data_IF_192136801476
#
_entry.id   IF_192136801476
#
_cell.length_a   1.000
_cell.length_b   1.000
_cell.length_c   1.000
_cell.angle_alpha   90.00
_cell.angle_beta   90.00
_cell.angle_gamma   90.00
#
_symmetry.space_group_name_H-M   'P 1'
#
loop_
_entity.id
_entity.type
_entity.pdbx_description
1 polymer ?
#
# COMPACT_ATOMS: atom_id res chain seq x y z
N UNK A 1 -18.75 -31.04 11.82
CA UNK A 1 -18.86 -30.81 13.09
C UNK A 1 -17.66 -30.37 13.58
N UNK A 2 -17.76 -28.39 13.73
CA UNK A 2 -16.55 -27.74 14.21
C UNK A 2 -16.00 -28.43 15.79
N UNK A 3 -14.93 -28.60 15.76
CA UNK A 3 -14.27 -29.35 17.53
C UNK A 3 -14.73 -28.65 18.45
N UNK A 4 -15.77 -28.62 19.28
CA UNK A 4 -15.93 -27.58 20.05
C UNK A 4 -15.12 -27.06 21.20
N UNK A 5 -13.36 -27.43 21.03
CA UNK A 5 -12.02 -27.25 22.08
C UNK A 5 -11.90 -26.07 20.53
N UNK A 6 -12.03 -25.74 19.94
CA UNK A 6 -11.84 -23.79 19.27
C UNK A 6 -12.59 -22.99 20.19
N UNK A 7 -14.12 -23.08 20.49
CA UNK A 7 -14.78 -22.42 21.21
C UNK A 7 -14.19 -21.71 22.40
N UNK A 8 -13.42 -22.34 23.36
CA UNK A 8 -12.85 -21.92 24.36
C UNK A 8 -12.33 -20.94 24.73
N UNK A 9 -11.90 -20.48 23.73
CA UNK A 9 -11.17 -18.62 23.57
C UNK A 9 -11.78 -17.91 22.48
N UNK A 10 -12.95 -18.08 22.20
CA UNK A 10 -14.29 -17.52 21.12
C UNK A 10 -13.37 -15.77 21.39
N UNK A 11 -12.63 -15.03 20.77
CA UNK A 11 -12.80 -13.72 20.31
C UNK A 11 -13.82 -12.72 19.91
N UNK A 12 -14.25 -11.84 20.39
CA UNK A 12 -15.37 -11.42 20.05
C UNK A 12 -15.25 -10.88 18.28
N UNK A 13 -16.55 -10.95 17.61
CA UNK A 13 -15.97 -10.88 16.41
C UNK A 13 -15.26 -9.27 15.92
N UNK A 14 -16.24 -8.48 17.11
CA UNK A 14 -15.42 -7.17 17.16
C UNK A 14 -13.91 -7.18 17.38
N UNK A 15 -13.51 -8.04 18.41
CA UNK A 15 -11.84 -7.84 18.76
C UNK A 15 -11.58 -8.86 17.87
N UNK A 16 -12.05 -9.14 17.06
CA UNK A 16 -10.96 -10.55 15.76
C UNK A 16 -10.72 -8.89 14.95
N UNK A 17 -11.97 -8.16 14.66
CA UNK A 17 -11.75 -7.17 13.71
C UNK A 17 -10.90 -6.12 13.93
N UNK A 18 -10.89 -6.10 15.30
CA UNK A 18 -9.85 -5.20 15.93
C UNK A 18 -8.31 -5.42 15.41
N UNK A 19 -8.27 -6.83 16.16
CA UNK A 19 -7.33 -6.71 16.02
C UNK A 19 -6.22 -7.10 14.66
N UNK A 20 -6.78 -8.03 13.72
CA UNK A 20 -6.71 -7.90 12.46
C UNK A 20 -6.30 -6.60 11.65
N UNK A 21 -7.15 -5.66 11.99
CA UNK A 21 -7.05 -4.02 11.47
C UNK A 21 -5.52 -3.31 12.12
N UNK A 22 -5.45 -3.81 13.51
CA UNK A 22 -4.29 -3.27 14.56
C UNK A 22 -2.81 -3.86 13.58
N UNK A 23 -2.81 -5.38 13.30
CA UNK A 23 -1.99 -5.85 12.74
C UNK A 23 -1.49 -5.64 11.12
N UNK A 24 -2.77 -4.73 10.49
CA UNK A 24 -2.59 -4.19 9.19
C UNK A 24 -2.08 -2.78 9.19
N UNK A 25 -3.02 -2.04 10.27
CA UNK A 25 -2.25 -0.80 11.13
C UNK A 25 -0.49 -0.45 11.10
N UNK A 26 -0.25 -1.47 11.45
CA UNK A 26 1.15 -1.40 11.89
C UNK A 26 2.38 -0.71 10.54
N UNK A 27 1.70 -1.71 9.72
CA UNK A 27 3.00 -1.12 7.94
C UNK A 27 2.48 0.15 7.51
N UNK A 28 1.73 0.37 7.66
CA UNK A 28 0.76 2.37 7.16
C UNK A 28 1.14 3.06 8.04
N UNK A 29 1.21 2.91 9.53
CA UNK A 29 2.20 3.46 10.21
C UNK A 29 3.24 3.81 10.39
N UNK A 30 3.80 2.64 10.22
CA UNK A 30 5.61 2.68 9.65
C UNK A 30 5.87 3.56 8.89
N UNK A 31 5.34 3.79 7.79
CA UNK A 31 5.65 4.50 6.47
C UNK A 31 5.30 5.93 6.64
N UNK A 32 3.97 6.52 7.45
CA UNK A 32 3.82 8.00 7.32
C UNK A 32 4.15 8.68 8.91
N UNK A 33 4.18 8.04 9.67
CA UNK A 33 4.45 8.59 11.14
C UNK A 33 6.12 8.99 11.25
N UNK A 34 7.25 8.52 10.45
CA UNK A 34 8.49 8.65 10.42
C UNK A 34 8.41 10.54 9.15
N UNK A 35 7.46 10.47 8.24
CA UNK A 35 7.52 11.26 6.88
C UNK A 35 8.04 13.02 8.06
N UNK A 36 7.67 13.57 9.07
CA UNK A 36 7.78 14.64 9.60
C UNK A 36 9.36 14.40 10.42
N UNK A 37 9.57 13.19 10.53
CA UNK A 37 11.24 12.85 11.55
C UNK A 37 12.29 13.09 9.90
N UNK A 38 11.91 12.77 8.75
CA UNK A 38 13.04 12.65 7.85
C UNK A 38 14.17 13.76 7.94
N UNK A 39 14.03 15.04 7.89
CA UNK A 39 14.99 16.15 8.23
C UNK A 39 15.87 15.89 9.60
N UNK A 40 15.32 15.86 10.57
CA UNK A 40 15.69 15.40 11.70
C UNK A 40 16.85 13.86 11.89
N UNK A 41 16.22 13.05 11.21
CA UNK A 41 17.24 12.13 11.21
C UNK A 41 18.05 12.38 10.08
N UNK A 42 18.12 12.85 8.79
CA UNK A 42 19.14 12.99 7.83
C UNK A 42 20.21 14.09 8.69
N UNK A 43 20.07 15.20 9.14
CA UNK A 43 20.68 16.03 10.00
C UNK A 43 21.73 15.33 11.08
N UNK A 44 21.07 14.09 12.14
CA UNK A 44 21.56 13.70 13.17
C UNK A 44 22.66 12.58 12.80
N UNK A 45 22.56 12.00 11.11
CA UNK A 45 23.51 11.02 11.04
C UNK A 45 23.92 11.28 9.77
N UNK A 46 24.16 12.56 9.69
CA UNK A 46 25.22 13.03 8.71
C UNK A 46 24.76 13.09 7.36
N UNK A 47 23.74 13.39 6.60
CA UNK A 47 22.90 12.72 5.31
C UNK A 47 22.98 13.95 4.51
N UNK A 48 24.02 14.21 3.79
CA UNK A 48 24.27 15.58 3.16
C UNK A 48 23.42 15.71 2.48
N UNK A 49 22.52 14.70 1.44
CA UNK A 49 21.93 14.53 0.68
C UNK A 49 20.96 14.67 0.83
N UNK A 50 19.76 15.71 0.51
CA UNK A 50 18.38 15.28 1.65
C UNK A 50 17.60 14.52 1.37
N UNK A 51 17.65 14.13 -0.59
CA UNK A 51 16.97 13.23 -0.98
C UNK A 51 17.07 11.76 -0.69
N UNK A 52 18.47 11.58 -0.33
CA UNK A 52 18.75 10.13 0.23
C UNK A 52 18.28 9.86 1.79
N UNK A 53 18.01 10.98 2.11
CA UNK A 53 17.05 11.02 3.88
C UNK A 53 15.68 9.84 3.39
N UNK A 54 15.11 10.23 2.05
CA UNK A 54 14.03 9.20 1.51
C UNK A 54 14.05 7.84 1.82
N UNK A 55 15.29 7.52 1.41
CA UNK A 55 15.99 6.30 1.18
C UNK A 55 15.44 4.92 2.47
N UNK A 56 14.85 6.06 3.57
CA UNK A 56 14.47 5.33 5.59
C UNK A 56 12.79 4.96 4.92
N UNK A 57 12.23 5.46 4.25
CA UNK A 57 10.59 4.88 3.85
C UNK A 57 11.22 3.72 2.75
N UNK A 58 11.77 4.07 1.69
CA UNK A 58 12.35 2.82 0.47
C UNK A 58 12.55 1.91 0.61
N UNK A 59 13.54 1.61 1.93
CA UNK A 59 14.55 0.85 2.44
C UNK A 59 13.22 -0.21 3.44
N UNK A 60 12.04 0.04 3.79
CA UNK A 60 11.25 -0.50 4.46
C UNK A 60 10.01 -1.19 3.20
N UNK A 61 9.54 0.09 2.35
CA UNK A 61 8.40 -0.35 1.49
C UNK A 61 9.05 -1.49 0.30
N UNK A 62 10.76 -1.59 0.09
CA UNK A 62 11.14 -3.05 -0.52
C UNK A 62 11.64 -4.31 0.10
N UNK A 63 11.69 -4.05 1.81
CA UNK A 63 11.73 -5.05 2.08
C UNK A 63 10.45 -5.88 2.33
N UNK A 64 9.43 -4.71 2.54
CA UNK A 64 8.05 -5.15 3.42
C UNK A 64 7.17 -5.86 1.77
N UNK A 65 7.75 -5.23 0.79
CA UNK A 65 6.97 -6.18 -0.39
C UNK A 65 7.73 -7.03 -1.09
N UNK A 66 8.97 -7.34 -0.84
CA UNK A 66 9.87 -8.99 -0.81
C UNK A 66 9.48 -9.87 -0.56
N UNK A 67 9.06 -9.52 1.33
CA UNK A 67 8.51 -10.58 1.96
C UNK A 67 7.00 -11.28 1.80
N UNK A 68 6.18 -10.24 0.80
CA UNK A 68 4.82 -10.78 0.57
C UNK A 68 4.69 -12.04 0.02
N UNK A 69 5.64 -12.32 -0.95
CA UNK A 69 5.69 -13.44 -1.63
C UNK A 69 6.04 -15.27 -0.56
N UNK A 70 6.56 -14.56 0.30
CA UNK A 70 7.37 -15.45 1.20
C UNK A 70 6.10 -16.06 2.54
N UNK A 71 5.49 -14.85 2.88
CA UNK A 71 4.81 -15.15 4.26
C UNK A 71 3.37 -16.03 3.60
N UNK A 72 2.63 -15.97 2.62
CA UNK A 72 1.75 -16.72 2.32
C UNK A 72 2.09 -17.93 2.58
N UNK A 73 2.90 -18.92 1.69
CA UNK A 73 3.16 -20.02 1.65
C UNK A 73 4.26 -20.74 2.64
N UNK A 74 4.44 -19.78 3.56
CA UNK A 74 5.09 -20.27 4.76
C UNK A 74 4.03 -20.40 5.43
N UNK A 75 3.13 -19.13 5.40
CA UNK A 75 1.71 -19.22 6.62
C UNK A 75 0.99 -20.68 6.10
N UNK A 76 0.85 -21.20 5.40
CA UNK A 76 -0.09 -22.45 4.73
C UNK A 76 0.70 -23.37 5.04
N UNK A 77 2.24 -23.35 5.38
CA UNK A 77 3.05 -24.64 5.81
C UNK A 77 2.84 -24.99 7.25
N UNK A 78 3.12 -23.76 7.88
CA UNK A 78 3.52 -23.70 9.30
C UNK A 78 2.43 -23.23 10.60
N UNK A 79 1.48 -23.43 9.67
CA UNK A 79 0.17 -22.13 10.30
C UNK A 79 0.17 -20.56 10.37
N UNK A 80 -0.85 -20.13 11.13
CA UNK A 80 -0.86 -18.77 10.57
C UNK A 80 0.19 -17.98 11.73
N UNK A 81 -0.01 -18.82 13.10
CA UNK A 81 0.13 -17.60 13.99
C UNK A 81 1.92 -17.96 14.10
N UNK A 82 2.39 -18.88 14.03
CA UNK A 82 4.77 -19.47 13.85
C UNK A 82 4.94 -18.37 12.53
N UNK A 83 4.53 -18.08 11.73
CA UNK A 83 4.78 -16.74 10.89
C UNK A 83 4.62 -15.65 11.27
N UNK A 84 3.44 -15.21 11.95
CA UNK A 84 2.96 -14.22 12.10
C UNK A 84 3.93 -13.38 13.57
N UNK A 85 3.84 -14.36 14.58
CA UNK A 85 4.80 -13.74 15.36
C UNK A 85 6.38 -13.78 15.11
N UNK A 86 7.09 -14.65 14.56
CA UNK A 86 8.41 -14.26 13.64
C UNK A 86 8.00 -13.04 12.98
N UNK A 87 7.61 -12.87 12.01
CA UNK A 87 7.47 -11.26 11.55
C UNK A 87 7.54 -10.41 12.34
N UNK A 88 6.39 -10.27 13.03
CA UNK A 88 6.35 -9.29 14.01
C UNK A 88 7.53 -8.88 15.37
N UNK A 89 7.86 -10.13 15.72
CA UNK A 89 9.35 -10.32 16.45
C UNK A 89 10.18 -9.39 16.01
N UNK A 90 10.41 -9.93 14.65
CA UNK A 90 11.29 -9.43 13.67
C UNK A 90 11.28 -7.59 13.43
N UNK A 91 9.63 -7.53 13.35
CA UNK A 91 9.74 -5.55 13.41
C UNK A 91 10.15 -5.13 14.51
N UNK A 92 9.46 -5.65 15.88
CA UNK A 92 9.79 -4.98 17.05
C UNK A 92 11.27 -4.94 17.47
N UNK A 93 12.09 -5.89 17.33
CA UNK A 93 13.65 -5.93 17.30
C UNK A 93 14.26 -5.09 16.12
N UNK A 94 13.93 -4.50 15.19
CA UNK A 94 14.45 -3.82 14.43
C UNK A 94 14.11 -2.39 14.60
N UNK A 95 12.71 -2.37 15.31
CA UNK A 95 12.45 -1.33 15.60
C UNK A 95 13.30 -0.40 17.09
N UNK A 96 13.24 -1.35 17.92
CA UNK A 96 13.99 -1.09 19.15
C UNK A 96 15.26 -0.63 18.72
N UNK A 97 16.10 -1.63 17.32
CA UNK A 97 17.54 -1.46 17.49
C UNK A 97 17.63 0.03 16.75
N UNK A 98 16.65 0.26 15.42
CA UNK A 98 16.69 1.79 14.99
C UNK A 98 16.87 2.63 15.74
N UNK A 99 16.22 2.41 17.19
CA UNK A 99 16.47 4.07 17.98
C UNK A 99 17.76 4.05 18.17
N UNK A 100 18.79 2.68 18.17
CA UNK A 100 19.66 3.12 18.96
C UNK A 100 20.99 2.80 17.52
N UNK A 101 20.23 3.31 16.06
CA UNK A 101 21.18 3.30 14.77
C UNK A 101 22.48 4.00 14.86
N UNK A 102 24.02 3.85 15.29
CA UNK A 102 24.69 5.03 14.71
C UNK A 102 25.10 5.50 13.43
N UNK A 103 25.00 4.90 12.63
CA UNK A 103 25.20 5.50 10.88
C UNK A 103 23.48 5.26 10.43
N UNK A 104 23.23 6.39 9.03
CA UNK A 104 22.41 5.99 8.37
C UNK A 104 22.15 4.44 7.52
N UNK A 105 23.34 3.91 7.58
CA UNK A 105 23.01 2.76 6.37
C UNK A 105 22.51 1.65 7.44
N UNK A 106 22.98 1.79 8.88
CA UNK A 106 22.55 0.55 9.66
C UNK A 106 21.09 1.10 9.83
N UNK A 107 20.66 2.07 10.25
CA UNK A 107 18.97 2.54 9.51
C UNK A 107 18.32 1.69 8.71
N UNK A 108 18.92 2.33 7.53
CA UNK A 108 18.39 1.46 5.96
C UNK A 108 18.32 0.03 6.31
N UNK A 109 19.57 -0.53 6.54
CA UNK A 109 19.45 -1.76 6.76
C UNK A 109 18.36 -2.58 7.63
N UNK A 110 18.43 -1.72 8.56
CA UNK A 110 17.37 -2.13 10.05
C UNK A 110 15.68 -2.18 9.80
N UNK A 111 15.87 -0.59 8.34
CA UNK A 111 14.20 -0.83 8.17
C UNK A 111 13.76 -1.71 7.23
N UNK A 112 14.53 -2.03 6.06
CA UNK A 112 14.71 -3.31 5.35
C UNK A 112 13.92 -4.39 5.91
N UNK A 113 14.83 -4.67 7.23
CA UNK A 113 14.71 -5.78 7.83
C UNK A 113 13.16 -5.75 8.44
N UNK A 114 13.01 -4.47 9.18
CA UNK A 114 11.89 -4.44 9.90
C UNK A 114 10.49 -4.74 9.02
N UNK A 115 10.81 -3.67 7.03
CA UNK A 115 9.93 -3.95 6.56
C UNK A 115 9.34 -6.03 5.79
N UNK A 116 10.83 -6.37 5.86
CA UNK A 116 10.52 -8.04 5.94
C UNK A 116 9.43 -8.55 6.76
N UNK A 117 9.88 -8.27 8.11
CA UNK A 117 8.64 -8.63 9.23
C UNK A 117 7.30 -8.27 8.69
N UNK A 118 7.27 -6.78 8.57
CA UNK A 118 5.99 -6.17 8.50
C UNK A 118 4.81 -6.55 7.58
N UNK A 119 5.49 -7.59 6.62
CA UNK A 119 4.83 -8.33 5.71
C UNK A 119 3.92 -9.13 5.83
N UNK A 120 4.44 -9.92 7.40
CA UNK A 120 3.61 -11.10 7.59
C UNK A 120 2.29 -10.51 8.30
N UNK A 121 2.47 -8.82 9.05
CA UNK A 121 1.00 -8.85 9.61
C UNK A 121 -0.09 -8.28 8.33
N UNK A 122 0.19 -7.93 7.02
CA UNK A 122 -0.61 -7.68 6.06
C UNK A 122 -1.39 -9.04 6.02
N UNK A 123 -0.33 -10.39 5.02
CA UNK A 123 -0.29 -11.25 4.17
C UNK A 123 -1.30 -11.91 5.67
N UNK A 124 -0.79 -12.67 6.60
CA UNK A 124 -1.58 -13.36 7.16
C UNK A 124 -2.77 -12.93 7.96
N UNK A 125 -2.84 -11.56 8.53
CA UNK A 125 -4.35 -11.61 8.53
C UNK A 125 -5.67 -11.22 7.81
N UNK A 126 -5.08 -10.95 6.69
CA UNK A 126 -5.43 -11.51 4.95
C UNK A 126 -6.06 -13.03 5.39
N UNK A 127 -5.27 -13.73 5.35
CA UNK A 127 -5.44 -15.22 5.57
C UNK A 127 -6.45 -15.70 6.56
N UNK A 128 -6.15 -14.97 7.86
CA UNK A 128 -6.79 -15.46 8.99
C UNK A 128 -8.36 -15.21 9.00
N UNK A 129 -8.66 -13.99 8.05
CA UNK A 129 -9.92 -13.47 7.93
C UNK A 129 -10.69 -14.34 6.77
N UNK A 130 -10.15 -14.96 5.89
CA UNK A 130 -10.57 -15.88 5.09
C UNK A 130 -10.64 -17.50 5.66
N UNK A 131 -9.76 -17.55 6.14
CA UNK A 131 -10.09 -18.68 7.02
C UNK A 131 -10.86 -18.77 7.93
N UNK A 132 -11.57 -17.70 8.72
CA UNK A 132 -12.57 -17.50 9.71
C UNK A 132 -13.83 -17.42 9.06
N UNK A 133 -14.06 -16.59 7.96
CA UNK A 133 -14.97 -16.20 7.37
C UNK A 133 -15.34 -16.07 6.02
N UNK A 134 -16.51 -16.48 5.72
CA UNK A 134 -16.67 -17.04 4.06
C UNK A 134 -18.18 -16.08 3.40
N UNK A 135 -17.86 -15.69 2.25
CA UNK A 135 -18.96 -15.21 1.25
C UNK A 135 -18.76 -13.40 2.08
N UNK A 136 -20.09 -13.58 2.06
CA UNK A 136 -20.80 -11.96 2.32
C UNK A 136 -20.16 -11.55 3.98
N UNK A 137 -19.88 -12.35 4.79
CA UNK A 137 -19.45 -11.89 6.08
C UNK A 137 -17.99 -11.83 5.83
N UNK A 138 -16.99 -12.79 4.88
CA UNK A 138 -15.98 -12.35 4.91
C UNK A 138 -15.72 -11.02 4.24
N UNK A 139 -16.48 -10.34 3.23
CA UNK A 139 -16.15 -9.26 2.76
C UNK A 139 -16.69 -7.83 3.73
N UNK A 140 -17.97 -8.30 4.42
CA UNK A 140 -18.02 -7.45 5.54
C UNK A 140 -16.83 -7.05 6.29
N UNK A 141 -16.42 -8.10 7.40
CA UNK A 141 -15.32 -7.87 7.85
C UNK A 141 -14.16 -7.44 7.20
N UNK A 142 -13.66 -7.66 6.65
CA UNK A 142 -12.47 -7.00 4.92
C UNK A 142 -12.84 -5.74 5.05
N UNK A 143 -14.02 -5.35 4.45
CA UNK A 143 -14.43 -3.83 4.71
C UNK A 143 -14.00 -3.36 5.68
N UNK A 144 -14.21 -3.44 6.92
CA UNK A 144 -14.39 -2.93 7.86
C UNK A 144 -12.70 -2.89 8.17
N UNK A 145 -12.60 -3.91 8.38
CA UNK A 145 -10.63 -4.02 8.18
C UNK A 145 -10.08 -2.69 7.61
N UNK A 146 -10.25 -2.76 6.61
CA UNK A 146 -10.02 -1.71 5.29
C UNK A 146 -10.00 -0.49 5.83
N UNK A 147 -11.05 -0.05 6.22
CA UNK A 147 -11.83 1.50 6.99
C UNK A 147 -11.47 1.38 7.98
N UNK A 148 -10.48 0.70 9.11
CA UNK A 148 -9.24 1.31 9.84
C UNK A 148 -8.48 1.07 9.48
N UNK A 149 -7.63 0.45 8.70
CA UNK A 149 -6.39 0.72 7.88
C UNK A 149 -6.52 1.89 7.03
N UNK A 150 -7.27 2.71 6.55
CA UNK A 150 -7.33 4.09 5.53
C UNK A 150 -7.80 4.97 6.44
N UNK A 151 -7.74 4.81 8.29
CA UNK A 151 -7.94 6.32 8.95
C UNK A 151 -6.37 6.57 9.48
N UNK A 152 -5.74 5.35 9.08
CA UNK A 152 -4.12 5.14 9.69
C UNK A 152 -3.25 6.39 8.76
N UNK A 153 -3.02 6.46 7.30
CA UNK A 153 -2.47 7.88 6.80
C UNK A 153 -2.94 8.95 7.10
N UNK A 154 -4.73 8.90 7.37
CA UNK A 154 -4.74 10.15 7.81
C UNK A 154 -4.23 10.43 9.69
N UNK A 155 -4.25 10.26 10.46
CA UNK A 155 -3.84 10.21 11.88
C UNK A 155 -2.08 10.38 11.73
N UNK A 156 -1.20 9.36 11.50
CA UNK A 156 -0.03 8.83 11.18
C UNK A 156 1.26 9.97 11.00
N UNK A 157 0.88 11.35 10.24
CA UNK A 157 2.30 11.62 10.27
C UNK A 157 1.59 13.06 11.49
N UNK A 158 0.63 13.05 12.03
CA UNK A 158 0.43 14.08 13.33
C UNK A 158 0.73 13.27 14.72
N UNK A 159 0.73 11.71 14.57
CA UNK A 159 1.05 11.08 16.03
C UNK A 159 2.78 11.53 15.34
N UNK A 160 3.63 11.41 14.28
CA UNK A 160 5.17 11.44 14.02
C UNK A 160 5.11 13.11 14.48
N UNK A 161 4.45 14.09 14.39
CA UNK A 161 4.50 15.17 14.51
C UNK A 161 4.57 15.75 16.24
N UNK A 162 3.79 14.95 16.61
CA UNK A 162 3.35 15.00 17.94
C UNK A 162 4.78 14.52 19.28
N UNK A 163 4.92 13.46 18.20
CA UNK A 163 6.27 13.13 19.33
C UNK A 163 7.47 13.51 18.98
N UNK A 164 7.31 14.01 17.80
CA UNK A 164 8.94 14.98 17.82
C UNK A 164 8.85 16.44 18.30
N UNK A 165 7.39 16.80 18.95
CA UNK A 165 7.51 17.86 19.80
C UNK A 165 7.84 17.74 21.61
N UNK A 166 7.69 16.15 22.17
CA UNK A 166 8.32 15.24 22.72
C UNK A 166 9.45 15.27 23.07
N UNK A 167 10.22 14.85 22.08
CA UNK A 167 12.06 14.59 22.29
C UNK A 167 12.06 14.37 20.61
N UNK A 168 13.82 13.64 20.59
CA UNK A 168 14.04 13.15 19.43
C UNK A 168 13.52 11.81 18.56
N UNK A 169 13.96 12.33 16.67
CA UNK A 169 13.37 11.12 16.29
C UNK A 169 13.48 9.77 16.64
N UNK A 170 14.42 9.78 17.41
CA UNK A 170 14.67 8.07 17.60
C UNK A 170 13.01 7.76 18.92
N UNK A 171 12.70 8.54 19.62
CA UNK A 171 10.98 8.26 19.94
C UNK A 171 9.81 7.56 18.93
N UNK A 172 10.27 7.77 17.63
CA UNK A 172 9.28 7.43 16.69
C UNK A 172 9.39 5.88 16.67
N UNK A 173 11.04 5.65 16.60
CA UNK A 173 10.96 4.10 16.32
C UNK A 173 10.63 3.23 17.99
N UNK A 174 11.18 4.12 19.21
CA UNK A 174 10.41 3.64 20.21
C UNK A 174 9.19 3.25 21.20
N UNK A 175 8.33 4.44 19.90
CA UNK A 175 7.02 4.08 19.44
C UNK A 175 5.96 2.93 18.79
N UNK A 176 6.87 2.66 17.58
CA UNK A 176 6.63 1.77 16.59
C UNK A 176 6.60 0.47 17.58
N UNK A 177 8.09 0.20 17.95
CA UNK A 177 8.12 -1.10 18.66
C UNK A 177 7.57 -1.31 20.01
N UNK A 178 7.19 -0.32 20.96
CA UNK A 178 6.11 -0.27 21.87
C UNK A 178 4.44 -0.87 21.54
N UNK A 179 4.48 0.42 20.63
CA UNK A 179 2.89 -0.53 19.73
C UNK A 179 2.96 -1.85 19.42
N UNK A 180 3.93 -2.24 18.53
CA UNK A 180 3.98 -3.49 18.09
C UNK A 180 4.09 -4.74 19.17
N UNK A 181 4.45 -3.93 20.05
CA UNK A 181 4.75 -4.74 21.19
C UNK A 181 3.63 -5.53 21.96
N UNK A 182 2.92 -4.17 22.33
CA UNK A 182 1.30 -4.65 22.12
C UNK A 182 0.08 -5.68 21.83
N UNK A 183 0.66 -5.04 20.10
CA UNK A 183 -0.42 -5.69 19.60
C UNK A 183 -0.14 -7.26 19.36
N UNK A 184 1.57 -7.46 19.54
CA UNK A 184 2.05 -8.89 19.49
C UNK A 184 1.57 -9.57 20.56
N UNK A 185 1.18 -8.95 21.48
CA UNK A 185 1.13 -10.07 23.18
C UNK A 185 -0.17 -10.06 22.73
N UNK A 186 -1.20 -8.92 22.45
CA UNK A 186 -2.57 -9.11 22.25
C UNK A 186 -3.14 -10.00 21.69
N UNK A 187 -2.37 -10.26 20.29
CA UNK A 187 -2.56 -11.52 19.31
C UNK A 187 -2.05 -12.30 19.99
N UNK A 188 -0.70 -12.41 20.69
CA UNK A 188 -0.38 -13.94 21.22
C UNK A 188 -1.43 -14.65 21.99
N UNK A 189 -1.87 -13.54 23.32
CA UNK A 189 -3.15 -14.25 23.65
C UNK A 189 -4.21 -14.42 23.17
N UNK A 190 -4.95 -13.81 21.93
CA UNK A 190 -6.12 -14.14 21.75
C UNK A 190 -6.42 -13.87 20.47
N UNK A 191 -5.22 -14.55 19.34
CA UNK A 191 -5.47 -14.98 17.80
C UNK A 191 -5.22 -16.23 18.08
N UNK A 192 -6.17 -17.27 18.10
CA UNK A 192 -6.06 -18.69 17.74
C UNK A 192 -5.30 -19.47 16.13
N UNK A 193 -4.73 -20.47 16.37
CA UNK A 193 -4.50 -20.96 15.38
C UNK A 193 -5.81 -21.08 14.21
N UNK A 194 -5.80 -20.72 13.10
CA UNK A 194 -7.02 -20.68 12.13
C UNK A 194 -6.73 -22.21 11.34
N UNK A 195 -5.51 -22.22 11.12
CA UNK A 195 -5.19 -23.33 9.55
C UNK A 195 -5.69 -24.90 10.49
N UNK A 196 -6.32 -25.35 9.88
CA UNK A 196 -6.42 -26.46 10.30
C UNK A 196 -5.33 -27.72 9.59
N UNK A 197 -4.47 -28.44 10.46
CA UNK A 197 -3.56 -29.21 10.03
C UNK A 197 -4.01 -30.16 8.97
N UNK A 198 -4.46 -30.28 8.57
CA UNK A 198 -4.92 -31.10 7.28
C UNK A 198 -5.22 -30.00 5.95
N UNK A 199 -5.03 -28.96 6.52
CA UNK A 199 -5.28 -28.06 5.12
C UNK A 199 -4.05 -27.31 4.92
N UNK A 200 -2.69 -27.88 5.85
CA UNK A 200 -1.33 -27.68 5.93
C UNK A 200 -0.78 -27.52 4.02
N UNK A 201 -0.04 -26.85 3.47
CA UNK A 201 0.37 -27.07 2.07
C UNK A 201 1.71 -27.21 2.79
N UNK A 202 2.81 -27.63 1.69
CA UNK A 202 4.36 -28.18 1.54
C UNK A 202 4.39 -26.61 0.62
N UNK A 203 5.64 -25.67 1.56
CA UNK A 203 6.52 -24.64 0.63
C UNK A 203 6.90 -25.61 -0.53
N UNK A 204 6.30 -24.98 -1.77
CA UNK A 204 7.24 -25.09 -2.91
C UNK A 204 7.22 -23.70 -3.64
N UNK A 205 8.73 -23.24 -3.83
CA UNK A 205 8.93 -22.26 -5.13
C UNK A 205 8.34 -22.20 -6.23
N UNK A 206 7.97 -23.06 -6.84
CA UNK A 206 7.34 -23.69 -7.97
C UNK A 206 6.12 -23.28 -7.85
N UNK A 207 5.45 -23.14 -6.75
CA UNK A 207 4.37 -22.32 -6.76
C UNK A 207 4.11 -21.04 -6.74
N UNK A 208 5.48 -20.02 -6.22
CA UNK A 208 5.67 -19.21 -7.09
C UNK A 208 5.85 -18.30 -8.02
N UNK A 209 6.86 -19.56 -8.89
CA UNK A 209 7.25 -19.50 -10.32
C UNK A 209 6.05 -19.65 -11.10
N UNK A 210 5.15 -20.39 -10.46
CA UNK A 210 3.99 -20.67 -11.52
C UNK A 210 3.16 -19.79 -11.49
N UNK A 211 3.30 -19.07 -10.56
CA UNK A 211 2.08 -17.72 -9.75
C UNK A 211 2.50 -16.51 -11.07
N UNK A 212 3.81 -16.36 -11.12
CA UNK A 212 4.49 -14.88 -12.36
C UNK A 212 4.18 -15.80 -13.43
N UNK A 213 4.23 -16.98 -13.74
CA UNK A 213 4.24 -17.78 -15.43
C UNK A 213 3.07 -17.06 -15.76
N UNK A 214 1.99 -17.50 -14.82
CA UNK A 214 0.57 -17.58 -14.96
C UNK A 214 0.27 -16.24 -15.66
N UNK A 215 0.33 -14.99 -14.22
CA UNK A 215 0.38 -13.50 -14.82
C UNK A 215 1.24 -13.30 -15.92
N UNK A 216 2.28 -13.44 -16.05
CA UNK A 216 3.14 -12.84 -17.57
C UNK A 216 2.22 -13.40 -18.83
N UNK A 217 1.75 -14.74 -18.77
CA UNK A 217 1.15 -15.63 -19.60
C UNK A 217 -0.04 -14.57 -19.96
N UNK A 218 -0.72 -14.15 -19.53
CA UNK A 218 -2.05 -13.54 -19.53
C UNK A 218 -2.07 -11.74 -19.90
N UNK A 219 -2.34 -11.61 -21.01
CA UNK A 219 -2.51 -10.49 -21.68
C UNK A 219 -3.15 -9.24 -20.37
N UNK A 220 -4.57 -9.43 -20.12
CA UNK A 220 -5.14 -8.57 -19.40
C UNK A 220 -4.54 -8.50 -18.18
N UNK A 221 -4.15 -9.77 -17.32
CA UNK A 221 -3.58 -9.24 -16.19
C UNK A 221 -2.08 -8.97 -15.80
N UNK A 222 -1.39 -9.33 -16.76
CA UNK A 222 -0.29 -8.66 -16.74
C UNK A 222 -0.22 -6.93 -17.31
N UNK A 223 -0.55 -6.39 -17.97
CA UNK A 223 -1.02 -5.09 -18.43
C UNK A 223 -1.59 -4.50 -17.09
N UNK A 224 -2.51 -4.72 -17.00
CA UNK A 224 -3.04 -4.29 -15.44
C UNK A 224 -2.54 -4.52 -14.29
N UNK A 225 -1.86 -5.27 -14.43
CA UNK A 225 -0.85 -5.54 -13.03
C UNK A 225 0.63 -4.31 -13.00
N UNK A 226 0.98 -4.11 -14.32
CA UNK A 226 1.81 -3.21 -14.72
C UNK A 226 1.10 -1.79 -14.44
N UNK A 227 0.10 -1.58 -14.66
CA UNK A 227 -1.06 -0.49 -14.78
C UNK A 227 -0.54 -0.05 -13.69
N UNK A 228 -1.15 -1.07 -12.03
CA UNK A 228 -1.27 -0.93 -10.78
C UNK A 228 0.70 -0.78 -10.41
N UNK A 229 1.38 -1.38 -11.05
CA UNK A 229 2.53 -0.85 -10.62
C UNK A 229 2.98 0.49 -10.58
N UNK A 230 2.87 0.80 -11.77
CA UNK A 230 3.36 2.80 -12.40
C UNK A 230 2.10 3.09 -11.50
N UNK A 231 1.28 3.04 -11.43
CA UNK A 231 -0.10 4.08 -10.64
C UNK A 231 0.59 3.97 -9.08
N UNK A 232 1.11 2.77 -8.61
CA UNK A 232 1.52 2.89 -7.16
C UNK A 232 3.11 3.66 -7.09
N UNK A 233 3.82 3.80 -8.08
CA UNK A 233 5.16 3.71 -8.61
C UNK A 233 4.89 5.62 -8.36
N UNK A 234 3.88 6.13 -8.92
CA UNK A 234 3.36 7.54 -9.32
C UNK A 234 3.30 8.35 -7.39
N UNK A 235 2.47 7.16 -6.95
CA UNK A 235 1.83 7.59 -5.35
C UNK A 235 3.43 7.57 -4.75
N UNK A 236 3.99 6.33 -4.55
CA UNK A 236 4.95 6.44 -3.33
C UNK A 236 6.04 7.06 -3.57
N UNK A 237 6.65 7.63 -4.99
CA UNK A 237 7.34 9.30 -5.72
C UNK A 237 6.99 9.99 -4.65
N UNK A 238 5.43 10.62 -4.90
CA UNK A 238 4.95 11.77 -4.17
C UNK A 238 5.18 11.43 -2.31
N UNK A 239 4.58 10.31 -2.13
CA UNK A 239 4.50 9.89 -0.81
C UNK A 239 6.21 10.24 -0.01
N UNK A 240 7.02 9.22 -1.18
CA UNK A 240 8.48 9.80 -0.36
C UNK A 240 8.82 11.15 -0.26
N UNK A 241 7.90 12.23 -1.73
CA UNK A 241 9.08 13.41 -1.86
C UNK A 241 7.83 14.33 -0.76
N UNK A 242 6.99 14.31 -0.06
CA UNK A 242 5.79 14.88 0.19
C UNK A 242 6.50 15.76 1.54
N UNK A 243 7.08 15.67 2.27
CA UNK A 243 8.15 16.37 3.05
C UNK A 243 8.55 17.20 2.45
N UNK A 244 9.59 17.25 1.31
CA UNK A 244 10.08 18.18 0.57
C UNK A 244 9.21 19.19 -0.08
N UNK A 245 8.21 18.70 -0.55
CA UNK A 245 7.24 19.65 -1.48
C UNK A 245 6.50 20.63 -0.12
N UNK A 246 5.91 19.92 0.92
CA UNK A 246 4.89 20.46 1.96
C UNK A 246 5.36 21.61 2.68
N UNK A 247 6.99 21.24 3.15
CA UNK A 247 7.72 21.88 4.05
C UNK A 247 8.66 22.86 3.65
N UNK A 248 9.14 21.92 2.52
CA UNK A 248 10.52 22.83 2.02
C UNK A 248 10.14 23.19 0.72
N UNK A 249 9.03 23.33 -0.29
CA UNK A 249 8.71 24.38 -1.25
C UNK A 249 7.44 25.08 -0.48
N UNK A 250 6.89 24.36 0.43
CA UNK A 250 5.36 25.85 0.65
C UNK A 250 5.27 26.00 1.98
N UNK A 251 6.31 25.33 2.69
CA UNK A 251 6.81 25.87 4.10
C UNK A 251 5.75 25.79 5.29
N UNK A 252 4.84 24.62 4.79
CA UNK A 252 3.87 24.28 6.14
C UNK A 252 4.45 23.76 7.32
N UNK A 253 5.50 23.70 7.48
CA UNK A 253 6.09 23.11 8.88
C UNK A 253 5.11 22.12 9.76
N UNK A 254 4.90 22.68 10.91
CA UNK A 254 3.80 22.02 11.60
C UNK A 254 2.39 21.35 11.07
N UNK A 255 1.97 22.08 10.25
CA UNK A 255 0.66 22.08 9.41
C UNK A 255 0.67 21.31 8.63
N UNK A 256 1.93 20.02 7.87
CA UNK A 256 1.93 19.58 6.83
C UNK A 256 1.46 18.11 7.64
N UNK A 257 1.35 17.73 8.16
CA UNK A 257 0.13 17.00 8.78
C UNK A 257 -1.49 16.85 8.47
N UNK A 258 -1.68 17.91 8.64
CA UNK A 258 -3.23 18.51 8.35
C UNK A 258 -3.57 18.53 6.75
N UNK A 259 -2.26 19.04 5.88
CA UNK A 259 -2.59 18.65 4.20
C UNK A 259 -2.41 17.34 3.88
N UNK A 260 -1.37 16.39 4.37
CA UNK A 260 -1.43 15.20 4.32
C UNK A 260 -2.98 13.67 4.82
N UNK A 261 -3.71 14.68 5.86
CA UNK A 261 -5.11 14.01 6.41
C UNK A 261 -5.97 14.64 5.75
N UNK A 262 -6.13 16.02 5.21
CA UNK A 262 -6.78 16.36 4.11
C UNK A 262 -6.76 15.22 2.53
N UNK A 263 -5.78 15.08 1.89
CA UNK A 263 -5.58 14.31 1.08
C UNK A 263 -5.90 13.11 1.43
N UNK A 264 -5.38 12.57 2.29
CA UNK A 264 -5.71 10.84 2.77
C UNK A 264 -6.98 10.25 2.67
N UNK A 265 -7.94 11.40 3.61
CA UNK A 265 -9.62 11.73 3.78
C UNK A 265 -10.15 11.84 2.47
N UNK A 266 -10.03 12.79 1.67
CA UNK A 266 -10.23 12.52 0.55
C UNK A 266 -10.43 11.40 -0.08
N UNK A 267 -8.98 10.43 -0.37
CA UNK A 267 -8.99 9.38 -0.84
C UNK A 267 -10.03 8.02 -0.30
N UNK A 268 -9.89 8.42 0.87
CA UNK A 268 -11.24 7.39 1.77
C UNK A 268 -12.42 7.66 1.17
N UNK A 269 -12.82 8.84 1.28
CA UNK A 269 -14.44 9.16 0.20
C UNK A 269 -14.53 8.67 -1.01
N UNK A 270 -13.75 9.04 -1.80
CA UNK A 270 -13.51 8.62 -3.21
C UNK A 270 -13.62 7.19 -3.33
N UNK A 271 -12.62 6.36 -2.44
CA UNK A 271 -12.60 4.85 -1.99
C UNK A 271 -14.67 4.84 -2.30
N UNK A 272 -15.14 4.97 -1.06
CA UNK A 272 -16.41 5.01 -0.99
C UNK A 272 -17.44 4.92 -1.73
N UNK A 273 -17.00 6.38 -2.45
CA UNK A 273 -17.63 6.58 -3.53
C UNK A 273 -17.60 5.91 -4.81
N UNK A 274 -16.51 5.20 -5.10
CA UNK A 274 -15.96 4.46 -5.99
C UNK A 274 -16.89 3.05 -6.02
N UNK A 275 -17.18 2.21 -4.44
CA UNK A 275 -17.80 1.12 -4.15
C UNK A 275 -19.49 1.24 -4.59
N UNK A 276 -20.10 2.92 -4.80
CA UNK A 276 -21.18 3.05 -5.12
C UNK A 276 -21.27 3.45 -6.73
N UNK A 277 -20.56 3.93 -7.55
CA UNK A 277 -20.76 3.89 -8.85
C UNK A 277 -20.37 3.23 -9.94
N UNK A 278 -19.48 2.18 -9.35
CA UNK A 278 -18.42 1.24 -10.18
C UNK A 278 -19.77 0.18 -10.32
N UNK A 279 -20.90 -0.23 -9.42
CA UNK A 279 -21.93 -0.79 -9.79
C UNK A 279 -22.85 -0.34 -11.20
N UNK A 280 -23.01 0.68 -11.33
CA UNK A 280 -23.52 1.34 -12.27
C UNK A 280 -22.91 1.77 -13.68
N UNK A 281 -21.57 2.02 -14.02
CA UNK A 281 -20.95 2.82 -14.91
C UNK A 281 -19.60 1.35 -15.21
N UNK A 282 -19.64 0.33 -13.94
CA UNK A 282 -18.50 -0.57 -14.71
C UNK A 282 -17.08 -0.11 -14.54
N UNK A 283 -16.19 -0.99 -13.84
CA UNK A 283 -14.74 -0.75 -13.44
C UNK A 283 -13.62 -0.05 -14.75
N UNK A 284 -14.11 -0.64 -16.03
CA UNK A 284 -13.02 -0.27 -17.04
C UNK A 284 -13.73 1.80 -17.34
N UNK A 285 -14.59 1.66 -17.79
CA UNK A 285 -14.74 2.84 -17.64
C UNK A 285 -14.42 4.38 -16.63
N UNK A 286 -15.21 3.94 -15.38
CA UNK A 286 -14.69 4.50 -14.35
C UNK A 286 -12.42 4.46 -13.91
N UNK A 287 -11.87 3.30 -14.20
CA UNK A 287 -10.78 3.68 -14.28
C UNK A 287 -10.68 4.57 -15.41
N UNK A 288 -10.10 4.15 -16.69
CA UNK A 288 -10.06 4.63 -17.96
C UNK A 288 -10.60 6.02 -17.61
N UNK A 289 -11.42 7.00 -17.35
CA UNK A 289 -11.94 7.77 -17.30
C UNK A 289 -11.16 8.66 -16.13
N UNK A 290 -10.53 7.66 -15.42
CA UNK A 290 -10.03 8.51 -13.87
C UNK A 290 -8.10 8.73 -14.19
N UNK A 291 -7.87 8.03 -15.07
CA UNK A 291 -6.39 8.14 -15.67
C UNK A 291 -6.45 9.14 -16.52
N UNK A 292 -7.36 9.42 -17.53
CA UNK A 292 -6.98 10.83 -17.88
C UNK A 292 -7.54 11.67 -17.33
N UNK A 293 -8.19 12.08 -16.31
CA UNK A 293 -8.04 12.62 -15.57
C UNK A 293 -6.90 13.50 -14.64
N UNK A 294 -6.58 12.16 -13.95
CA UNK A 294 -5.01 11.87 -13.43
C UNK A 294 -3.78 12.62 -14.47
N UNK A 295 -3.82 12.34 -15.80
CA UNK A 295 -2.43 12.66 -16.71
C UNK A 295 -3.16 14.32 -17.11
N UNK A 296 -4.49 14.18 -16.76
CA UNK A 296 -4.56 16.06 -17.34
C UNK A 296 -3.97 16.72 -16.20
N UNK A 297 -4.32 16.48 -14.86
CA UNK A 297 -4.14 17.04 -13.54
C UNK A 297 -2.37 16.88 -14.33
N UNK A 298 -1.89 16.20 -13.97
CA UNK A 298 -0.38 15.69 -14.22
C UNK A 298 0.03 17.21 -15.51
N UNK A 299 -0.17 17.07 -16.40
CA UNK A 299 -0.12 18.00 -17.40
C UNK A 299 -0.11 19.33 -16.82
N UNK A 300 -1.92 19.71 -16.56
CA UNK A 300 -1.76 21.30 -16.13
C UNK A 300 -0.59 21.21 -14.69
N UNK A 301 -0.11 20.51 -14.05
CA UNK A 301 0.45 21.01 -13.36
C UNK A 301 2.16 20.92 -13.16
N UNK A 302 2.13 20.55 -14.73
CA UNK A 302 3.90 20.23 -15.14
C UNK A 302 3.72 22.01 -15.82
N UNK A 303 2.23 21.89 -16.82
CA UNK A 303 3.24 23.35 -17.48
C UNK A 303 2.91 24.40 -16.45
N UNK A 304 2.40 24.34 -15.54
CA UNK A 304 2.51 25.51 -14.64
C UNK A 304 3.80 25.49 -13.76
N UNK A 305 4.25 24.75 -13.23
CA UNK A 305 5.51 24.10 -12.98
C UNK A 305 6.66 24.73 -13.57
N UNK A 306 6.18 24.29 -14.51
CA UNK A 306 7.90 25.63 -16.09
C UNK A 306 7.74 26.08 -16.17
N UNK A 307 6.40 27.02 -15.67
CA UNK A 307 6.00 28.48 -15.91
C UNK A 307 7.11 29.26 -15.12
N UNK A 308 6.97 28.85 -13.62
CA UNK A 308 7.22 29.03 -12.54
C UNK A 308 6.75 28.86 -11.50
N UNK A 309 6.71 29.19 -10.10
CA UNK A 309 6.17 28.79 -8.90
C UNK A 309 4.88 28.98 -8.90
N UNK A 310 4.43 27.52 -8.43
CA UNK A 310 2.64 27.39 -8.08
C UNK A 310 2.30 27.52 -6.50
N UNK A 311 1.48 28.50 -6.81
CA UNK A 311 0.89 28.83 -5.50
C UNK A 311 -0.09 27.04 -4.76
N UNK A 312 0.48 27.53 -3.25
CA UNK A 312 0.11 26.36 -2.62
C UNK A 312 -1.73 26.07 -3.16
N UNK A 313 -2.19 26.99 -3.35
CA UNK A 313 -3.81 26.14 -3.04
C UNK A 313 -4.21 25.63 -4.64
N UNK A 314 -3.18 25.83 -5.57
CA UNK A 314 -3.74 25.49 -7.12
C UNK A 314 -2.77 23.86 -6.92
N UNK A 315 -1.83 24.10 -6.29
CA UNK A 315 -1.32 22.60 -6.25
C UNK A 315 -1.74 21.77 -5.49
N UNK A 316 -2.36 22.13 -4.63
CA UNK A 316 -3.15 21.42 -3.40
C UNK A 316 -4.58 21.33 -4.10
N UNK A 317 -5.36 22.01 -4.86
CA UNK A 317 -6.36 21.43 -5.60
C UNK A 317 -6.16 20.46 -6.56
N UNK A 318 -5.13 20.71 -7.39
CA UNK A 318 -5.00 19.82 -8.10
C UNK A 318 -4.56 18.40 -7.92
N UNK A 319 -3.37 18.40 -6.84
CA UNK A 319 -3.23 16.92 -6.37
C UNK A 319 -4.63 16.83 -5.44
N UNK A 320 -5.56 16.98 -4.69
CA UNK A 320 -6.54 16.94 -4.22
C UNK A 320 -7.44 15.63 -5.19
N UNK A 321 -7.52 16.87 -6.79
CA UNK A 321 -8.68 15.93 -7.90
C UNK A 321 -7.52 15.13 -8.13
N UNK A 322 -6.22 14.59 -8.45
CA UNK A 322 -5.97 13.49 -8.70
C UNK A 322 -5.69 12.05 -7.90
N UNK A 323 -5.23 12.60 -6.37
CA UNK A 323 -5.68 11.59 -5.29
C UNK A 323 -6.91 11.13 -5.28
N UNK A 324 -7.94 11.86 -5.38
CA UNK A 324 -9.26 11.16 -5.60
C UNK A 324 -9.46 10.22 -7.01
N UNK A 325 -9.41 10.72 -8.07
CA UNK A 325 -9.50 9.59 -9.32
C UNK A 325 -7.97 8.60 -9.35
N UNK A 326 -7.20 8.62 -8.56
CA UNK A 326 -6.20 7.86 -8.18
C UNK A 326 -6.99 6.35 -7.34
N UNK A 327 -7.59 6.48 -6.13
CA UNK A 327 -8.65 5.61 -5.51
C UNK A 327 -9.55 4.74 -6.39
N UNK A 328 -10.41 5.65 -7.54
CA UNK A 328 -11.08 4.78 -8.89
C UNK A 328 -9.84 3.86 -9.30
N UNK A 329 -8.74 4.25 -10.31
CA UNK A 329 -7.79 3.45 -11.01
C UNK A 329 -6.97 2.74 -10.27
N UNK A 330 -6.97 2.95 -8.88
CA UNK A 330 -6.20 1.93 -8.39
C UNK A 330 -7.41 0.64 -8.17
N UNK A 331 -8.75 0.98 -7.70
CA UNK A 331 -9.48 -0.32 -6.84
C UNK A 331 -9.67 -1.00 -8.38
N UNK A 332 -9.90 -0.35 -9.40
CA UNK A 332 -10.72 -1.45 -10.49
C UNK A 332 -9.40 -1.68 -11.55
N UNK A 333 -8.56 -1.05 -11.08
CA UNK A 333 -7.39 -2.11 -12.27
C UNK A 333 -7.01 -3.11 -11.45
N UNK A 334 -6.94 -3.02 -10.17
CA UNK A 334 -6.33 -4.15 -9.59
C UNK A 334 -7.63 -5.24 -9.46
N UNK A 335 -8.61 -4.97 -9.60
CA UNK A 335 -9.58 -6.49 -10.18
C UNK A 335 -9.96 -6.46 -11.60
N UNK A 336 -9.43 -5.34 -12.07
CA UNK A 336 -9.15 -5.68 -13.68
C UNK A 336 -8.35 -7.14 -13.78
N UNK A 337 -7.00 -7.19 -13.26
CA UNK A 337 -5.97 -7.81 -13.72
C UNK A 337 -6.03 -8.84 -12.57
N UNK A 338 -7.38 -9.25 -11.83
CA UNK A 338 -7.66 -10.81 -11.25
C UNK A 338 -8.59 -11.02 -11.97
N UNK A 339 -9.14 -10.26 -12.50
CA UNK A 339 -10.64 -11.25 -13.63
C UNK A 339 -10.30 -12.40 -13.72
N UNK A 340 -9.08 -12.63 -14.31
CA UNK A 340 -8.99 -13.58 -15.46
C UNK A 340 -8.25 -14.95 -14.60
N UNK A 341 -8.12 -14.52 -13.16
CA UNK A 341 -6.92 -15.22 -12.37
C UNK A 341 -7.49 -16.29 -11.40
N UNK A 342 -8.92 -16.05 -11.53
CA UNK A 342 -10.22 -16.70 -10.23
C UNK A 342 -9.62 -18.38 -10.04
N UNK A 343 -9.26 -18.79 -10.46
CA UNK A 343 -8.27 -20.36 -10.38
C UNK A 343 -7.09 -20.29 -9.25
N UNK A 344 -6.37 -19.45 -9.53
CA UNK A 344 -5.22 -18.70 -8.80
C UNK A 344 -5.06 -17.51 -7.88
N UNK A 345 -5.94 -17.00 -7.83
CA UNK A 345 -5.96 -15.52 -7.27
C UNK A 345 -5.63 -15.47 -6.01
N UNK A 346 -5.17 -16.33 -4.91
CA UNK A 346 -4.34 -16.31 -3.75
C UNK A 346 -2.84 -15.92 -4.34
N UNK A 347 -2.35 -16.81 -5.49
CA UNK A 347 -0.75 -16.52 -5.74
C UNK A 347 -0.78 -15.65 -6.75
N UNK A 348 -1.83 -14.83 -7.30
CA UNK A 348 -1.84 -13.65 -8.03
C UNK A 348 -1.86 -12.70 -7.58
N UNK A 349 -3.04 -12.86 -6.59
CA UNK A 349 -2.94 -10.89 -5.02
C UNK A 349 -1.33 -11.48 -5.31
N UNK A 350 -0.73 -12.52 -4.15
CA UNK A 350 0.66 -12.25 -4.16
C UNK A 350 1.77 -11.45 -5.05
N UNK A 351 1.37 -11.70 -6.55
CA UNK A 351 2.55 -11.14 -7.24
C UNK A 351 2.35 -10.25 -7.61
N UNK A 352 0.95 -9.99 -7.50
CA UNK A 352 0.73 -8.12 -7.67
C UNK A 352 0.77 -7.49 -6.54
N UNK A 353 0.73 -7.75 -5.69
CA UNK A 353 1.18 -7.01 -4.25
C UNK A 353 2.64 -6.82 -3.98
N UNK A 354 3.53 -7.95 -4.36
CA UNK A 354 4.72 -7.70 -4.54
C UNK A 354 5.09 -6.68 -5.61
N UNK A 355 5.02 -7.29 -7.13
CA UNK A 355 5.35 -6.20 -8.03
C UNK A 355 4.45 -4.23 -7.49
N UNK A 356 3.58 -4.31 -7.19
CA UNK A 356 3.16 -3.03 -7.02
C UNK A 356 3.66 -2.55 -6.31
N UNK A 357 4.29 -2.92 -5.15
CA UNK A 357 4.59 -2.18 -3.68
C UNK A 357 6.54 -2.48 -4.15
N UNK A 358 7.31 -3.52 -4.72
CA UNK A 358 8.49 -3.41 -4.83
C UNK A 358 9.12 -2.49 -6.14
N UNK A 359 8.14 -2.68 -7.01
CA UNK A 359 8.13 -2.09 -8.32
C UNK A 359 7.92 -0.59 -7.96
N UNK A 360 6.61 -0.19 -7.47
CA UNK A 360 6.48 0.95 -6.98
C UNK A 360 7.55 1.73 -6.08
N UNK A 361 8.13 0.93 -5.44
CA UNK A 361 9.00 1.76 -4.39
C UNK A 361 10.27 2.14 -5.21
N UNK A 362 10.75 0.90 -5.91
CA UNK A 362 11.70 1.11 -7.12
C UNK A 362 11.49 2.73 -7.56
N UNK A 363 10.70 2.57 -8.50
CA UNK A 363 10.01 3.78 -9.37
C UNK A 363 9.93 4.76 -8.62
N UNK A 364 9.34 5.06 -7.17
CA UNK A 364 9.12 5.90 -6.27
C UNK A 364 9.64 6.89 -5.80
N UNK A 365 11.27 5.58 -5.18
CA UNK A 365 12.90 5.87 -5.21
C UNK A 365 13.81 6.88 -6.49
N UNK A 366 13.41 6.60 -7.79
CA UNK A 366 14.47 7.10 -8.56
C UNK A 366 13.20 8.27 -8.44
N UNK A 367 11.93 8.27 -8.50
CA UNK A 367 11.43 10.47 -8.73
C UNK A 367 12.15 10.77 -7.48
N UNK A 368 11.99 10.61 -6.46
CA UNK A 368 12.24 11.46 -4.89
C UNK A 368 13.68 11.60 -5.25
N UNK A 369 14.05 10.44 -5.92
CA UNK A 369 15.71 11.24 -5.95
C UNK A 369 16.30 12.06 -6.85
N UNK A 370 15.15 12.54 -7.86
CA UNK A 370 15.16 13.99 -8.85
C UNK A 370 14.67 14.63 -8.35
N UNK A 371 14.36 15.41 -7.17
CA UNK A 371 14.00 16.27 -6.12
C UNK A 371 14.81 17.37 -6.94
N UNK A 372 14.44 18.19 -6.88
CA UNK A 372 15.27 19.58 -7.34
C UNK A 372 15.07 21.06 -6.36
N UNK A 373 14.02 20.98 -5.62
CA UNK A 373 13.75 22.28 -4.58
C UNK A 373 12.41 22.83 -5.81
N UNK A 374 11.91 21.62 -6.85
CA UNK A 374 10.82 22.19 -7.51
C UNK A 374 9.72 21.32 -7.83
N UNK A 375 8.61 21.62 -8.59
CA UNK A 375 7.31 20.59 -8.61
C UNK A 375 7.48 19.38 -9.18
N UNK A 376 8.56 20.16 -11.17
CA UNK A 376 8.92 19.61 -11.95
C UNK A 376 8.94 18.41 -11.90
N UNK A 377 9.58 17.60 -11.34
CA UNK A 377 10.27 16.17 -11.04
C UNK A 377 8.89 15.13 -10.63
N UNK A 378 8.07 15.63 -10.08
CA UNK A 378 6.90 15.34 -9.65
C UNK A 378 5.75 15.40 -10.41
N UNK A 379 5.40 16.78 -11.22
CA UNK A 379 4.80 16.74 -12.30
C UNK A 379 4.81 16.37 -13.79
N UNK A 380 6.33 15.50 -13.77
CA UNK A 380 6.65 15.04 -14.67
C UNK A 380 6.69 13.36 -14.59
N UNK A 381 6.63 12.92 -13.64
CA UNK A 381 6.41 11.58 -13.00
C UNK A 381 4.93 10.84 -13.38
N UNK A 382 4.09 11.89 -13.04
CA UNK A 382 2.52 11.99 -12.92
C UNK A 382 2.33 11.67 -14.63
N UNK A 383 2.52 12.40 -15.41
CA UNK A 383 2.52 12.67 -16.47
C UNK A 383 3.10 11.18 -17.37
N UNK A 384 4.31 10.92 -17.01
CA UNK A 384 4.92 9.71 -17.62
C UNK A 384 4.25 8.39 -16.92
N UNK A 385 3.92 8.35 -16.02
CA UNK A 385 3.69 7.27 -15.56
C UNK A 385 2.42 6.85 -15.47
N UNK A 386 1.65 7.95 -15.54
CA UNK A 386 0.00 7.88 -16.10
C UNK A 386 -0.23 7.69 -17.61
N UNK A 387 0.97 8.09 -18.18
CA UNK A 387 0.93 7.48 -19.75
C UNK A 387 0.94 6.45 -20.01
N UNK A 388 2.23 5.64 -19.38
CA UNK A 388 2.26 4.28 -19.00
C UNK A 388 1.18 3.60 -18.79
N UNK A 389 0.27 3.90 -17.97
CA UNK A 389 -1.08 3.33 -17.10
C UNK A 389 -1.67 3.36 -18.40
N UNK A 390 -1.91 4.18 -18.89
CA UNK A 390 -3.16 4.46 -20.48
C UNK A 390 -2.50 3.54 -21.17
N UNK A 391 -1.10 3.58 -21.66
CA UNK A 391 -0.54 2.29 -22.59
C UNK A 391 -1.24 1.05 -22.10
N UNK A 392 -0.90 0.65 -21.11
CA UNK A 392 -0.91 -0.56 -20.55
C UNK A 392 -2.31 -0.87 -21.01
N UNK A 393 -3.41 -0.56 -20.53
CA UNK A 393 -5.02 -0.31 -20.30
C UNK A 393 -5.24 -0.25 -21.90
N UNK A 394 -4.82 0.59 -22.88
CA UNK A 394 -4.73 0.22 -24.61
C UNK A 394 -4.41 -1.25 -24.69
N UNK A 395 -3.46 -1.13 -24.63
CA UNK A 395 -2.81 -2.99 -24.55
C UNK A 395 -3.33 -4.08 -24.16
N UNK A 396 -4.31 -4.01 -22.57
CA UNK A 396 -4.89 -4.69 -22.01
C UNK A 396 -5.94 -5.04 -22.80
N UNK A 397 -7.40 -4.16 -22.97
CA UNK A 397 -8.47 -4.08 -23.87
C UNK A 397 -7.98 -4.22 -25.34
N UNK A 398 -6.98 -4.46 -26.13
CA UNK A 398 -6.69 -4.56 -27.85
C UNK A 398 -7.01 -3.00 -28.30
N UNK A 399 -6.56 -1.84 -27.29
CA UNK A 399 -6.69 -0.72 -28.54
C UNK A 399 -8.07 0.25 -28.20
N UNK A 400 -9.19 -0.14 -27.58
CA UNK A 400 -10.17 0.18 -27.48
C UNK A 400 -10.26 0.83 -25.51
N UNK A 401 -10.56 2.04 -25.37
CA UNK A 401 -10.66 2.53 -24.30
C UNK A 401 -12.08 2.17 -23.56
N UNK A 402 -12.76 2.37 -23.05
CA UNK A 402 -14.41 2.08 -22.25
C UNK A 402 -15.12 0.87 -22.76
N UNK A 403 -14.27 0.31 -23.29
CA UNK A 403 -15.38 -1.56 -23.59
C UNK A 403 -16.13 -1.80 -22.95
N UNK A 404 -16.64 -2.72 -22.60
CA UNK A 404 -18.17 -3.33 -22.14
C UNK A 404 -17.01 -4.63 -21.54
N UNK A 405 -16.48 -4.89 -22.06
CA UNK A 405 -15.41 -6.45 -22.31
C UNK A 405 -16.23 -7.44 -22.53
N UNK A 406 -14.83 -8.41 -23.02
CA UNK A 406 -15.56 -9.90 -24.13
C UNK A 406 -16.76 -10.84 -23.69
N UNK A 407 -16.64 -10.29 -22.05
CA UNK A 407 -17.87 -11.64 -21.46
C UNK A 407 -19.04 -10.87 -21.22
N UNK A 408 -18.95 -9.82 -21.39
CA UNK A 408 -20.63 -9.27 -21.53
C UNK A 408 -21.22 -8.73 -23.06
N UNK A 409 -19.69 -8.75 -23.47
CA UNK A 409 -20.49 -8.42 -25.45
C UNK A 409 -20.81 -10.02 -25.87
N UNK A 410 -20.28 -10.99 -25.29
CA UNK A 410 -21.04 -12.58 -25.62
C UNK A 410 -22.40 -12.77 -24.44
N UNK A 411 -22.49 -12.29 -23.36
CA UNK A 411 -23.64 -11.84 -22.90
C UNK A 411 -25.09 -11.19 -23.75
N UNK A 412 -24.66 -9.67 -24.39
CA UNK A 412 -25.18 -9.08 -24.93
C UNK A 412 -25.91 -9.81 -26.04
N UNK A 413 -24.77 -10.05 -26.69
CA UNK A 413 -25.13 -10.96 -27.80
C UNK A 413 -25.71 -12.36 -27.93
N UNK A 414 -26.33 -13.04 -27.06
CA UNK A 414 -26.44 -13.83 -26.38
C UNK A 414 -27.76 -14.02 -26.04
N UNK A 415 -27.90 -12.51 -25.73
CA UNK A 415 -29.27 -12.47 -25.23
C UNK A 415 -30.38 -11.36 -25.91
N UNK A 416 -29.73 -11.11 -27.32
CA UNK A 416 -30.10 -10.65 -28.47
C UNK A 416 -30.44 -11.62 -29.29
N UNK A 417 -30.25 -13.12 -29.16
CA UNK A 417 -30.98 -14.33 -29.96
C UNK A 417 -31.32 -14.99 -29.57
#
# INVERSE_FOLDING_TARGET
>A
MIDQSVKARATSRVEFIGLCAALMALNALAIDVMLPALPYMGEDLGVANENERQLVVSAYMIGFGSAQLLFGPLSDRFGRRAPLFFGVGLYIICAFAATFAPTFAILLGLRFVQGLGAAATRVIATSVVRDTFHGRDMAEVMSLIFMVFMAIPIIAPSVGQVILLTGPWHYIFLFMGGLASVIFLWTWFRLPETLHPEYRRAFRLSVIIEGFRIVLTNRTALFYGLAGTFLFGGMFGFIISTQQIFVGIYGLGPYFPLAFAGMAGLMAVSSFLNSRIVKRFGMRRLSHFGILVYVAGGLILLGLSLAGPVPFWVFFGLLLVMQFVFSWVASNMNSLSMEPLGAVAGTAAAVFGFSQTVGGAVIGTLIGQQFNGTLVPNAASFVILGSLVICCALIAEGGRLFGVGKEYEHQAAAAAE
#
